data_IF_537426432250
#
_entry.id   IF_537426432250
#
_cell.length_a   1.000
_cell.length_b   1.000
_cell.length_c   1.000
_cell.angle_alpha   90.00
_cell.angle_beta   90.00
_cell.angle_gamma   90.00
#
_symmetry.space_group_name_H-M   'P 1'
#
loop_
_entity.id
_entity.type
_entity.pdbx_description
1 polymer ?
#
# COMPACT_ATOMS: atom_id res chain seq x y z
N UNK A 1 -19.77 -1.70 -18.60
CA UNK A 1 -20.50 -1.84 -17.38
C UNK A 1 -19.34 -2.97 -16.93
N UNK A 2 -18.50 -2.26 -15.86
CA UNK A 2 -17.63 -3.59 -14.84
C UNK A 2 -18.63 -3.98 -13.36
N UNK A 3 -18.47 -5.07 -13.64
CA UNK A 3 -19.69 -6.03 -12.42
C UNK A 3 -18.74 -5.76 -10.98
N UNK A 4 -19.40 -4.94 -10.09
CA UNK A 4 -19.05 -4.62 -8.89
C UNK A 4 -19.43 -6.07 -8.08
N UNK A 5 -19.43 -7.51 -8.46
CA UNK A 5 -20.11 -8.30 -8.00
C UNK A 5 -18.90 -9.10 -7.43
N UNK A 6 -17.87 -8.75 -6.36
CA UNK A 6 -16.68 -9.46 -5.91
C UNK A 6 -16.56 -8.67 -4.46
N UNK A 7 -17.78 -8.69 -3.63
CA UNK A 7 -17.13 -8.35 -2.67
C UNK A 7 -16.33 -8.88 -1.40
N UNK A 8 -14.88 -8.93 -2.20
CA UNK A 8 -13.69 -9.69 -1.40
C UNK A 8 -13.73 -8.86 -0.56
N UNK A 9 -13.92 -9.00 0.74
CA UNK A 9 -13.63 -8.27 2.38
C UNK A 9 -12.29 -8.96 2.60
N UNK A 10 -10.84 -7.70 2.63
CA UNK A 10 -9.73 -7.99 3.07
C UNK A 10 -9.95 -9.25 4.67
N UNK A 11 -8.81 -9.90 4.65
CA UNK A 11 -9.44 -10.85 5.81
C UNK A 11 -9.02 -9.98 6.99
N UNK A 12 -9.93 -10.50 8.09
CA UNK A 12 -9.84 -9.83 9.61
C UNK A 12 -8.58 -8.78 10.02
N UNK A 13 -7.51 -9.93 9.80
CA UNK A 13 -6.12 -9.94 9.96
C UNK A 13 -5.65 -8.61 9.27
N UNK A 14 -5.79 -8.32 7.23
CA UNK A 14 -5.54 -7.35 7.09
C UNK A 14 -6.05 -6.58 7.26
N UNK A 15 -7.04 -6.47 7.44
CA UNK A 15 -8.21 -5.10 8.19
C UNK A 15 -7.27 -4.56 9.08
N UNK A 16 -7.61 -5.27 10.37
CA UNK A 16 -6.73 -4.69 11.65
C UNK A 16 -5.25 -4.36 11.41
N UNK A 17 -4.25 -4.66 10.78
CA UNK A 17 -2.87 -4.35 10.35
C UNK A 17 -3.12 -2.94 9.40
N UNK A 18 -4.56 -2.67 8.78
CA UNK A 18 -4.73 -1.70 8.00
C UNK A 18 -5.42 -0.64 8.50
N UNK A 19 -6.01 -0.76 9.86
CA UNK A 19 -6.44 0.23 10.61
C UNK A 19 -5.11 0.66 11.50
N UNK A 20 -4.24 0.06 11.59
CA UNK A 20 -3.27 0.05 13.12
C UNK A 20 -2.30 1.09 12.05
N UNK A 21 -2.34 0.34 10.72
CA UNK A 21 -1.54 1.80 9.91
C UNK A 21 -2.19 2.99 9.73
N UNK A 22 -3.77 3.08 9.46
CA UNK A 22 -4.51 4.44 9.47
C UNK A 22 -4.01 5.28 10.76
N UNK A 23 -4.48 4.80 12.18
CA UNK A 23 -4.05 5.35 13.28
C UNK A 23 -2.99 5.70 13.62
N UNK A 24 -1.52 4.75 12.93
CA UNK A 24 -0.30 5.60 12.96
C UNK A 24 -0.09 6.84 11.88
N UNK A 25 -0.42 6.81 10.99
CA UNK A 25 -0.22 7.52 9.73
C UNK A 25 -1.22 9.07 10.23
N UNK A 26 -2.36 8.76 10.51
CA UNK A 26 -3.31 9.84 10.56
C UNK A 26 -3.19 10.46 11.78
N UNK A 27 -2.20 9.92 12.99
CA UNK A 27 -1.92 10.78 14.40
C UNK A 27 -0.52 11.22 14.26
N UNK A 28 0.47 11.45 13.34
CA UNK A 28 1.41 12.23 13.14
C UNK A 28 1.05 13.64 13.29
N UNK A 29 1.83 14.21 13.62
CA UNK A 29 2.19 16.04 14.24
C UNK A 29 3.27 16.13 13.33
N UNK A 30 2.60 16.96 11.80
CA UNK A 30 3.81 17.37 10.73
C UNK A 30 4.46 19.07 10.87
N UNK A 31 5.77 18.89 10.73
CA UNK A 31 6.67 19.76 10.89
C UNK A 31 7.15 19.59 9.45
N UNK A 32 7.79 21.30 9.65
CA UNK A 32 7.95 22.09 8.35
C UNK A 32 9.25 21.82 7.94
N UNK A 33 10.25 21.40 7.05
CA UNK A 33 9.11 21.11 5.51
C UNK A 33 8.86 20.00 5.03
N UNK A 34 7.59 19.88 4.66
CA UNK A 34 6.59 19.08 4.84
C UNK A 34 6.78 18.59 2.97
N UNK A 35 7.36 16.82 3.38
CA UNK A 35 6.76 15.82 1.86
C UNK A 35 6.16 15.13 2.11
N UNK A 36 4.80 15.21 1.81
CA UNK A 36 3.47 14.14 2.05
C UNK A 36 3.91 12.54 1.86
N UNK A 37 4.17 12.79 0.59
CA UNK A 37 4.34 11.03 -0.12
C UNK A 37 5.80 10.45 0.26
N UNK A 38 6.88 11.34 0.75
CA UNK A 38 8.03 10.84 1.33
C UNK A 38 7.87 10.36 3.33
N UNK A 39 6.94 11.32 3.67
CA UNK A 39 6.65 10.62 4.83
C UNK A 39 5.30 9.37 4.63
N UNK A 40 4.75 9.28 4.15
CA UNK A 40 3.88 8.01 3.63
C UNK A 40 4.80 6.88 3.82
N UNK A 41 5.64 7.18 2.50
CA UNK A 41 6.70 6.06 2.29
C UNK A 41 7.50 5.57 3.79
N UNK A 42 7.88 6.53 4.23
CA UNK A 42 8.86 6.34 5.82
C UNK A 42 7.80 5.41 6.79
N UNK A 43 6.54 5.77 7.14
CA UNK A 43 5.80 5.42 8.40
C UNK A 43 5.12 4.14 7.34
N UNK A 44 4.89 3.39 5.99
CA UNK A 44 4.89 2.39 5.97
C UNK A 44 6.48 1.69 5.52
N UNK A 45 7.14 1.97 5.53
CA UNK A 45 8.26 1.37 6.05
C UNK A 45 8.36 0.76 7.38
N UNK A 46 8.72 2.03 8.29
CA UNK A 46 8.51 1.70 9.74
C UNK A 46 7.25 0.53 10.06
N UNK A 47 6.05 0.40 9.97
CA UNK A 47 5.19 -0.39 9.85
C UNK A 47 5.13 -1.37 9.08
N UNK A 48 5.67 -1.81 8.34
CA UNK A 48 6.36 -3.23 7.41
C UNK A 48 7.34 -3.81 8.56
N UNK A 49 8.29 -2.82 8.67
CA UNK A 49 9.25 -3.35 9.49
C UNK A 49 8.86 -3.65 11.13
N UNK A 50 8.07 -3.59 11.71
CA UNK A 50 7.79 -3.79 13.07
C UNK A 50 6.61 -4.92 12.83
N UNK A 51 5.74 -4.29 12.39
CA UNK A 51 4.67 -5.23 12.54
C UNK A 51 3.30 -5.78 11.42
N UNK A 52 3.61 -4.99 10.22
CA UNK A 52 3.06 -4.88 8.95
C UNK A 52 3.46 -6.32 7.72
N UNK A 53 4.41 -6.76 8.10
CA UNK A 53 5.10 -7.87 7.27
C UNK A 53 4.39 -8.96 6.44
N UNK A 54 3.25 -9.14 7.55
CA UNK A 54 2.45 -10.61 7.24
C UNK A 54 0.95 -9.19 5.98
N UNK A 55 1.45 -8.41 6.35
CA UNK A 55 0.23 -7.34 5.12
C UNK A 55 0.86 -7.05 3.55
N UNK A 56 2.22 -6.96 3.76
CA UNK A 56 2.88 -7.12 2.89
C UNK A 56 3.10 -8.50 1.94
N UNK A 57 3.55 -9.63 2.51
CA UNK A 57 2.94 -11.25 2.35
C UNK A 57 2.15 -11.12 1.26
N UNK A 58 0.44 -11.11 2.34
CA UNK A 58 -0.81 -10.70 1.37
C UNK A 58 -0.86 -10.27 0.51
N UNK A 59 -0.17 -9.50 0.53
CA UNK A 59 -0.43 -8.37 -0.97
C UNK A 59 0.29 -9.09 -2.45
N UNK A 60 1.43 -9.72 -1.91
CA UNK A 60 2.44 -9.90 -2.34
C UNK A 60 1.80 -11.40 -3.33
N UNK A 61 1.62 -11.97 -2.91
CA UNK A 61 1.08 -13.99 -2.96
C UNK A 61 -0.22 -14.16 -3.05
N UNK A 62 -1.35 -13.60 -2.43
CA UNK A 62 -2.66 -13.29 -2.90
C UNK A 62 -3.07 -12.10 -4.02
N UNK A 63 -3.44 -12.66 -5.11
CA UNK A 63 -4.06 -12.02 -5.77
C UNK A 63 -5.48 -11.12 -5.45
N UNK A 64 -6.04 -12.24 -4.58
CA UNK A 64 -7.19 -11.56 -4.60
C UNK A 64 -7.81 -10.57 -3.55
N UNK A 65 -6.90 -10.50 -2.35
CA UNK A 65 -6.41 -9.21 -1.57
C UNK A 65 -5.90 -8.47 -1.99
N UNK A 66 -4.86 -8.19 -3.37
CA UNK A 66 -3.95 -7.15 -3.41
C UNK A 66 -4.78 -5.85 -3.97
N UNK A 67 -5.65 -6.06 -4.63
CA UNK A 67 -6.91 -4.79 -4.93
C UNK A 67 -7.03 -4.07 -3.70
N UNK A 68 -7.80 -5.14 -3.10
CA UNK A 68 -8.80 -4.76 -1.68
C UNK A 68 -7.61 -3.50 -0.51
N UNK A 69 -6.35 -4.66 -0.57
CA UNK A 69 -5.11 -3.67 0.02
C UNK A 69 -4.94 -2.70 -0.26
N UNK A 70 -5.03 -2.35 -2.02
CA UNK A 70 -4.52 -1.62 -2.41
C UNK A 70 -4.86 0.22 -2.20
N UNK A 71 -6.92 -0.39 -2.24
CA UNK A 71 -7.74 0.67 -2.08
C UNK A 71 -7.81 1.17 -0.76
N UNK A 72 -7.33 0.33 -0.01
CA UNK A 72 -7.58 1.01 1.50
C UNK A 72 -6.10 1.67 1.70
N UNK A 73 -5.08 1.22 1.56
CA UNK A 73 -3.50 2.40 1.32
C UNK A 73 -4.09 3.27 0.48
N UNK A 74 -4.49 3.38 -0.11
CA UNK A 74 -4.89 4.39 -1.43
C UNK A 74 -6.18 5.43 -0.35
N UNK A 75 -7.29 4.79 0.32
CA UNK A 75 -8.13 5.49 1.27
C UNK A 75 -7.59 6.46 2.33
N UNK A 76 -6.52 6.00 3.01
CA UNK A 76 -5.79 6.22 3.78
C UNK A 76 -4.74 7.39 3.55
N UNK A 77 -4.05 6.74 2.47
CA UNK A 77 -3.38 8.24 2.31
C UNK A 77 -4.16 9.59 1.57
N UNK A 78 -5.51 9.32 1.18
CA UNK A 78 -6.00 10.62 0.49
C UNK A 78 -6.78 11.47 1.73
N UNK A 79 -7.29 10.40 2.74
CA UNK A 79 -7.49 11.21 4.39
C UNK A 79 -6.42 12.07 4.59
N UNK A 80 -4.73 11.14 4.51
CA UNK A 80 -4.15 11.89 5.36
C UNK A 80 -3.51 13.63 4.51
N UNK A 81 -3.31 13.08 3.22
CA UNK A 81 -3.34 14.40 2.34
C UNK A 81 -4.37 15.20 2.49
N UNK A 82 -5.43 14.84 3.08
CA UNK A 82 -6.52 16.13 3.12
C UNK A 82 -6.34 16.87 4.18
N UNK A 83 -6.18 15.60 4.97
CA UNK A 83 -6.20 16.43 6.53
C UNK A 83 -5.21 17.46 6.42
N UNK A 84 -3.62 17.20 5.51
CA UNK A 84 -2.71 18.48 5.58
C UNK A 84 -2.59 19.06 4.15
N UNK A 85 -4.13 19.55 4.12
CA UNK A 85 -4.19 20.61 2.79
C UNK A 85 -3.11 19.96 1.74
N UNK A 86 -2.74 18.96 1.63
CA UNK A 86 -2.11 18.54 0.25
C UNK A 86 -2.98 18.21 -1.41
N UNK A 87 -2.34 18.90 -2.02
CA UNK A 87 -2.96 18.73 -4.01
C UNK A 87 -2.41 17.54 -3.73
N UNK A 88 -4.01 16.47 -4.07
CA UNK A 88 -4.29 15.12 -4.57
C UNK A 88 -3.56 15.35 -6.23
N UNK A 89 -2.73 13.99 -6.29
CA UNK A 89 -2.47 13.68 -7.71
C UNK A 89 -2.84 12.30 -7.77
N UNK A 90 -3.79 11.20 -8.11
CA UNK A 90 -3.97 9.88 -8.06
C UNK A 90 -3.18 9.24 -8.75
N UNK A 91 -3.04 9.70 -9.95
CA UNK A 91 -2.36 8.92 -10.81
C UNK A 91 -0.38 8.59 -10.12
N UNK A 92 0.44 9.83 -9.66
CA UNK A 92 1.04 10.11 -8.58
C UNK A 92 1.46 9.35 -7.07
N UNK A 93 0.02 9.30 -6.73
CA UNK A 93 -0.39 8.12 -5.40
C UNK A 93 -0.17 6.83 -5.52
N UNK A 94 -0.82 6.44 -6.89
CA UNK A 94 -0.83 5.17 -7.30
C UNK A 94 0.69 4.62 -7.56
N UNK A 95 0.97 5.67 -8.29
CA UNK A 95 2.99 4.48 -8.83
C UNK A 95 3.60 5.01 -7.83
N UNK A 96 3.39 5.89 -6.57
CA UNK A 96 4.17 5.83 -5.16
C UNK A 96 3.90 4.77 -4.74
N UNK A 97 2.66 4.41 -4.69
CA UNK A 97 2.53 2.99 -3.97
C UNK A 97 3.19 1.78 -4.59
N UNK A 98 2.67 1.61 -6.03
CA UNK A 98 3.41 0.40 -6.57
C UNK A 98 4.76 0.28 -6.02
N UNK A 99 5.47 1.39 -6.30
CA UNK A 99 7.08 1.11 -6.47
C UNK A 99 7.33 1.00 -4.66
N UNK A 100 6.46 1.69 -3.49
CA UNK A 100 7.01 1.04 -2.60
C UNK A 100 6.80 0.07 -2.17
N UNK A 101 6.08 -0.77 -2.67
CA UNK A 101 5.05 -2.16 -2.43
C UNK A 101 6.66 -2.96 -3.08
N UNK A 102 6.78 -2.56 -4.35
CA UNK A 102 7.93 -3.47 -5.36
C UNK A 102 9.55 -3.15 -4.10
N UNK A 103 9.59 -2.34 -3.77
CA UNK A 103 11.09 -1.68 -3.12
C UNK A 103 10.66 -2.56 -1.54
N UNK A 104 9.53 -2.21 -1.07
CA UNK A 104 9.45 -3.03 0.41
C UNK A 104 9.73 -4.34 0.58
N UNK A 105 8.61 -5.16 -1.36
CA UNK A 105 9.21 -6.51 -1.06
C UNK A 105 10.54 -6.67 -0.88
N UNK A 106 10.73 -6.25 -2.09
CA UNK A 106 12.66 -6.96 -2.57
C UNK A 106 13.39 -6.85 -1.21
N UNK A 107 13.34 -5.84 -0.08
CA UNK A 107 14.07 -5.33 0.92
C UNK A 107 13.89 -6.42 2.55
N UNK A 108 12.30 -7.00 2.22
CA UNK A 108 12.29 -7.32 3.84
C UNK A 108 10.88 -8.53 3.71
N UNK A 109 10.51 -8.42 2.40
CA UNK A 109 9.81 -10.07 1.85
C UNK A 109 11.24 -11.26 1.38
N UNK A 110 11.38 -11.69 2.66
CA UNK A 110 11.58 -13.38 2.09
C UNK A 110 12.18 -13.61 0.83
N UNK A 111 13.21 -14.19 1.02
CA UNK A 111 14.43 -15.04 0.18
C UNK A 111 13.52 -15.24 -1.12
N UNK A 112 13.65 -14.64 -2.13
CA UNK A 112 12.67 -14.72 -3.52
C UNK A 112 13.75 -15.08 -4.87
N UNK A 113 13.15 -16.07 -4.89
CA UNK A 113 13.09 -16.71 -6.80
C UNK A 113 12.73 -15.49 -7.51
N UNK A 114 13.32 -14.57 -7.88
CA UNK A 114 13.57 -13.52 -8.91
C UNK A 114 12.72 -13.80 -10.01
N UNK A 115 12.07 -14.55 -10.26
CA UNK A 115 11.12 -15.13 -11.70
C UNK A 115 10.19 -14.86 -11.35
N UNK A 116 9.45 -15.14 -10.11
CA UNK A 116 8.07 -15.36 -10.03
C UNK A 116 7.94 -13.70 -9.32
N UNK A 117 9.26 -13.32 -9.47
CA UNK A 117 8.68 -11.34 -8.92
C UNK A 117 8.20 -10.44 -10.56
N UNK A 118 9.34 -10.86 -11.19
CA UNK A 118 9.10 -10.47 -13.00
C UNK A 118 7.56 -10.62 -13.31
N UNK A 119 7.17 -12.26 -12.79
CA UNK A 119 5.90 -12.54 -13.58
C UNK A 119 5.05 -11.98 -12.94
N UNK A 120 4.53 -11.40 -11.94
CA UNK A 120 3.55 -10.85 -10.73
C UNK A 120 3.89 -9.16 -10.99
N UNK A 121 4.65 -8.55 -11.62
CA UNK A 121 4.78 -6.96 -11.79
C UNK A 121 4.37 -7.58 -13.28
N UNK A 122 4.94 -8.25 -14.41
CA UNK A 122 4.39 -7.85 -15.63
C UNK A 122 2.52 -8.18 -15.63
N UNK A 123 1.82 -9.16 -14.70
CA UNK A 123 0.82 -9.40 -14.48
C UNK A 123 -0.43 -7.58 -14.26
N UNK A 124 0.90 -7.47 -13.01
CA UNK A 124 0.03 -5.90 -12.32
C UNK A 124 -0.03 -4.89 -13.50
N UNK A 125 1.22 -5.12 -14.40
CA UNK A 125 1.24 -3.79 -15.79
C UNK A 125 -0.05 -3.71 -16.89
N UNK A 126 -0.48 -5.52 -16.75
CA UNK A 126 -1.29 -5.52 -17.44
C UNK A 126 -2.70 -5.21 -17.07
N UNK A 127 -2.76 -4.89 -15.86
CA UNK A 127 -4.24 -4.74 -15.30
C UNK A 127 -4.50 -3.32 -15.22
N UNK A 128 -3.86 -2.38 -15.94
CA UNK A 128 -3.48 -1.18 -16.02
C UNK A 128 -3.39 -0.27 -17.68
N UNK A 129 -3.30 -1.62 -18.68
CA UNK A 129 -3.54 -1.06 -19.72
C UNK A 129 -4.75 -1.79 -20.65
#
# INVERSE_FOLDING_TARGET
>A
MINLENNYLPSEKDNVLLDKFEEMLLNQNIYYPFQPMKHINQEFINFISSLGRDLLTNFAVKSKSRQVIFNRLMNISYQYLAKNNVAIDNYALSQNWINLINVTYCNYGIDINMASLLEKVEEANKMFS
#
